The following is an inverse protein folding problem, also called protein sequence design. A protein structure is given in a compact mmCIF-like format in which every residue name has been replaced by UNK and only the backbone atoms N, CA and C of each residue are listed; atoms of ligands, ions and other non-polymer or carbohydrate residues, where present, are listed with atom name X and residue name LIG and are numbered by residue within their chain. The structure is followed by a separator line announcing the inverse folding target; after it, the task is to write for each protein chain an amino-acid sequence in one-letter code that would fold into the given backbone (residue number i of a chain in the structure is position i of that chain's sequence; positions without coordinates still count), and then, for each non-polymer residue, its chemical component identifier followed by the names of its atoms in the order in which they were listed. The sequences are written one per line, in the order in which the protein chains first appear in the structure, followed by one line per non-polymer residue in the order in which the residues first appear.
data_IF_208459797496
#
_entry.id   IF_208459797496
#
_cell.length_a   1.000
_cell.length_b   1.000
_cell.length_c   1.000
_cell.angle_alpha   90.00
_cell.angle_beta   90.00
_cell.angle_gamma   90.00
#
_symmetry.space_group_name_H-M   'P 1'
#
loop_
_entity.id
_entity.type
_entity.pdbx_description
1 polymer ?
#
# COMPACT_ATOMS: atom_id res chain seq x y z
N UNK A 1 -35.65 11.59 -26.51
CA UNK A 1 -34.91 12.54 -26.78
C UNK A 1 -33.73 11.37 -25.80
N UNK A 2 -32.60 11.35 -26.84
CA UNK A 2 -31.53 10.77 -26.44
C UNK A 2 -30.47 11.84 -25.42
N UNK A 3 -30.34 11.32 -24.29
CA UNK A 3 -29.37 11.61 -23.35
C UNK A 3 -27.80 11.36 -23.80
N UNK A 4 -27.38 12.74 -23.22
CA UNK A 4 -25.83 13.13 -23.68
C UNK A 4 -25.40 12.26 -22.80
N UNK A 5 -24.34 11.20 -22.96
CA UNK A 5 -23.45 10.47 -22.48
C UNK A 5 -22.47 10.69 -21.66
N UNK A 6 -21.80 10.30 -20.82
CA UNK A 6 -19.96 10.58 -20.74
C UNK A 6 -19.01 10.44 -21.65
N UNK A 7 -19.55 9.49 -22.31
CA UNK A 7 -18.58 9.06 -23.68
C UNK A 7 -19.01 10.53 -24.84
N UNK A 8 -20.03 10.70 -24.97
CA UNK A 8 -20.54 11.67 -26.04
C UNK A 8 -19.80 13.21 -25.52
N UNK A 9 -19.92 13.42 -24.29
CA UNK A 9 -19.39 14.84 -23.66
C UNK A 9 -18.00 14.64 -23.72
N UNK A 10 -17.68 13.48 -23.53
CA UNK A 10 -16.14 13.74 -23.59
C UNK A 10 -15.45 13.65 -25.49
N UNK A 11 -15.92 13.25 -25.84
CA UNK A 11 -15.34 13.09 -27.52
C UNK A 11 -15.62 14.22 -27.99
N UNK A 12 -16.48 14.83 -27.90
CA UNK A 12 -17.22 16.42 -28.08
C UNK A 12 -16.15 17.36 -27.39
N UNK A 13 -15.68 17.10 -25.86
CA UNK A 13 -14.58 18.07 -25.68
C UNK A 13 -13.47 17.55 -26.41
N UNK A 14 -12.86 16.40 -26.58
CA UNK A 14 -12.29 16.33 -27.66
C UNK A 14 -11.43 16.82 -28.72
N UNK A 15 -12.81 16.86 -29.40
CA UNK A 15 -12.74 17.29 -30.96
C UNK A 15 -13.07 18.80 -31.13
N UNK A 16 -13.73 19.62 -29.89
CA UNK A 16 -13.96 21.13 -30.40
C UNK A 16 -13.27 21.70 -29.43
N UNK A 17 -12.76 21.24 -28.34
CA UNK A 17 -11.89 21.78 -27.14
C UNK A 17 -12.67 23.25 -26.86
N UNK A 18 -14.53 23.50 -27.15
CA UNK A 18 -14.69 24.60 -26.41
C UNK A 18 -15.14 24.89 -25.12
N UNK A 19 -15.27 26.08 -24.84
CA UNK A 19 -15.85 26.06 -23.53
C UNK A 19 -16.75 25.34 -22.96
N UNK A 20 -17.99 25.17 -23.47
CA UNK A 20 -19.40 24.75 -23.67
C UNK A 20 -18.71 23.29 -23.60
N UNK A 21 -18.17 22.62 -24.34
CA UNK A 21 -17.74 21.36 -24.60
C UNK A 21 -17.34 20.79 -23.03
N UNK A 22 -16.43 21.69 -22.69
CA UNK A 22 -15.70 21.55 -21.41
C UNK A 22 -16.89 21.26 -20.27
N UNK A 23 -17.72 22.09 -20.58
CA UNK A 23 -18.66 22.64 -19.07
C UNK A 23 -19.90 21.36 -19.32
N UNK A 24 -20.62 21.35 -20.49
CA UNK A 24 -20.74 19.93 -20.34
C UNK A 24 -20.09 18.53 -19.85
N UNK A 25 -18.97 17.77 -20.29
CA UNK A 25 -18.19 16.83 -19.61
C UNK A 25 -18.34 17.50 -18.39
N UNK A 26 -18.05 18.41 -17.36
CA UNK A 26 -17.89 18.48 -16.41
C UNK A 26 -19.44 18.43 -15.22
N UNK A 27 -20.44 18.54 -15.86
CA UNK A 27 -21.71 17.92 -15.48
C UNK A 27 -21.74 16.29 -16.00
N UNK A 28 -21.57 15.81 -16.85
CA UNK A 28 -21.60 14.42 -16.76
C UNK A 28 -20.38 14.06 -15.67
N UNK A 29 -19.42 14.35 -15.58
CA UNK A 29 -18.39 14.22 -14.42
C UNK A 29 -18.84 13.90 -13.53
N UNK A 30 -19.32 15.11 -13.09
CA UNK A 30 -19.90 15.05 -11.73
C UNK A 30 -21.10 13.92 -11.11
N UNK A 31 -22.30 13.61 -12.40
CA UNK A 31 -22.90 12.64 -12.30
C UNK A 31 -22.44 11.54 -11.90
N UNK A 32 -21.00 11.00 -12.78
CA UNK A 32 -20.65 9.96 -12.79
C UNK A 32 -19.87 9.74 -11.47
N UNK A 33 -18.93 10.65 -11.16
CA UNK A 33 -18.49 10.55 -9.84
C UNK A 33 -19.40 10.05 -8.84
N UNK A 34 -21.03 10.48 -8.45
CA UNK A 34 -22.09 10.39 -7.46
C UNK A 34 -22.63 8.72 -7.67
N UNK A 35 -22.08 8.01 -8.70
CA UNK A 35 -22.72 6.66 -9.15
C UNK A 35 -21.93 5.60 -8.68
N UNK A 36 -20.05 6.48 -9.21
CA UNK A 36 -18.85 5.38 -9.20
C UNK A 36 -18.48 4.85 -7.65
N UNK A 37 -19.14 3.58 -7.98
CA UNK A 37 -18.55 2.58 -6.35
C UNK A 37 -17.43 2.24 -6.26
N UNK A 38 -16.52 2.51 -5.74
CA UNK A 38 -15.47 1.77 -5.27
C UNK A 38 -15.82 0.89 -3.79
N UNK A 39 -15.17 -0.40 -3.96
CA UNK A 39 -14.92 -1.25 -2.62
C UNK A 39 -13.34 -1.60 -1.77
N UNK A 40 -13.62 -1.26 -1.32
CA UNK A 40 -12.43 -1.22 -0.57
C UNK A 40 -12.85 -2.47 0.62
N UNK A 41 -11.62 -3.44 0.94
CA UNK A 41 -12.59 -4.61 1.60
C UNK A 41 -11.55 -4.02 3.55
N UNK A 42 -11.97 -2.97 4.16
CA UNK A 42 -11.81 -1.86 5.33
C UNK A 42 -11.69 -3.18 6.08
N UNK A 43 -12.20 -4.07 6.57
CA UNK A 43 -12.40 -5.07 7.60
C UNK A 43 -10.82 -5.95 7.72
N UNK A 44 -10.69 -5.91 6.50
CA UNK A 44 -9.14 -6.50 6.17
C UNK A 44 -7.98 -4.96 6.35
N UNK A 45 -8.09 -4.26 5.38
CA UNK A 45 -6.99 -3.24 5.08
C UNK A 45 -6.99 -2.27 6.49
N UNK A 46 -7.67 -2.15 7.23
CA UNK A 46 -8.08 -1.35 8.54
C UNK A 46 -6.88 -1.95 9.50
N UNK A 47 -6.54 -3.21 9.43
CA UNK A 47 -5.63 -3.54 10.33
C UNK A 47 -4.03 -3.85 9.62
N UNK A 48 -3.65 -3.58 8.47
CA UNK A 48 -2.59 -3.47 7.61
C UNK A 48 -2.05 -2.26 7.91
N UNK A 49 -1.00 -1.93 8.63
CA UNK A 49 -0.37 -1.03 9.06
C UNK A 49 0.69 -0.34 7.60
N UNK A 50 0.67 0.49 7.52
CA UNK A 50 1.27 1.25 5.96
C UNK A 50 2.15 2.68 6.86
N UNK A 51 3.41 2.96 6.09
CA UNK A 51 4.18 4.05 6.57
C UNK A 51 4.30 4.95 5.11
N UNK A 52 3.41 5.93 5.40
CA UNK A 52 3.58 6.68 3.93
C UNK A 52 4.81 7.15 3.71
N UNK A 53 5.72 6.83 4.35
CA UNK A 53 7.11 7.65 3.86
C UNK A 53 8.19 6.62 3.67
N UNK A 54 7.76 5.47 3.70
CA UNK A 54 8.51 4.26 3.06
C UNK A 54 7.90 3.01 2.56
N UNK A 55 6.94 3.45 1.59
CA UNK A 55 5.97 2.13 1.55
C UNK A 55 6.92 0.70 0.49
N UNK A 56 6.56 -0.24 1.29
CA UNK A 56 6.97 -1.43 0.53
C UNK A 56 6.67 -1.40 -0.70
N UNK A 57 7.74 -2.38 -1.37
CA UNK A 57 7.62 -2.53 -2.34
C UNK A 57 6.23 -3.58 -3.45
N UNK A 58 5.89 -4.12 -2.11
CA UNK A 58 4.85 -4.97 -2.60
C UNK A 58 3.12 -4.14 -1.54
N UNK A 59 3.56 -3.49 -1.11
CA UNK A 59 2.47 -2.05 -1.02
C UNK A 59 2.21 -1.21 -2.09
N UNK A 60 3.35 -0.92 -3.00
CA UNK A 60 3.77 -0.13 -4.04
C UNK A 60 2.46 -0.92 -5.36
N UNK A 61 2.84 -2.16 -5.49
CA UNK A 61 2.46 -3.26 -6.09
C UNK A 61 1.02 -3.38 -6.11
N UNK A 62 0.33 -3.40 -4.60
CA UNK A 62 -0.74 -3.49 -4.32
C UNK A 62 -1.68 -1.93 -4.35
N UNK A 63 -1.21 -1.22 -4.43
CA UNK A 63 -2.04 0.56 -4.90
C UNK A 63 -2.13 0.27 -6.15
N UNK A 64 -1.04 0.31 -6.83
CA UNK A 64 -0.65 0.56 -8.44
C UNK A 64 -1.98 -0.27 -9.02
N UNK A 65 -2.04 -1.83 -8.50
CA UNK A 65 -2.94 -2.73 -9.16
C UNK A 65 -4.34 -2.30 -8.71
N UNK A 66 -4.32 -1.87 -7.84
CA UNK A 66 -5.86 -1.49 -7.22
C UNK A 66 -6.37 -0.20 -7.98
N UNK A 67 -5.18 0.64 -8.44
CA UNK A 67 -5.59 2.02 -9.36
C UNK A 67 -5.60 1.45 -11.11
N UNK A 68 -5.07 0.35 -11.48
CA UNK A 68 -5.30 -0.28 -12.29
C UNK A 68 -6.93 -0.38 -12.89
N UNK A 69 -7.08 -1.41 -11.57
CA UNK A 69 -9.12 -1.61 -11.14
C UNK A 69 -9.87 -0.76 -11.81
N UNK A 70 -9.44 0.68 -11.39
CA UNK A 70 -10.50 1.84 -11.59
C UNK A 70 -9.96 2.44 -12.98
N UNK A 71 -8.68 2.16 -13.60
CA UNK A 71 -8.92 2.64 -15.09
C UNK A 71 -9.63 2.05 -15.50
N UNK A 72 -10.00 0.75 -15.59
CA UNK A 72 -10.32 -0.28 -16.09
C UNK A 72 -12.05 0.00 -16.33
N UNK A 73 -12.41 0.70 -15.30
CA UNK A 73 -13.81 0.58 -15.46
C UNK A 73 -14.08 2.37 -15.58
N UNK A 74 -13.17 3.13 -15.30
CA UNK A 74 -13.30 4.62 -15.98
C UNK A 74 -13.34 4.33 -17.46
N UNK A 75 -12.75 3.31 -18.43
CA UNK A 75 -12.33 3.09 -19.60
C UNK A 75 -13.67 2.73 -20.62
N UNK A 76 -14.51 2.15 -19.15
CA UNK A 76 -15.64 1.57 -19.76
C UNK A 76 -16.59 2.28 -20.21
N UNK A 77 -16.77 3.57 -19.17
CA UNK A 77 -17.32 4.70 -19.38
C UNK A 77 -17.53 5.51 -20.71
N UNK A 78 -16.59 5.23 -21.59
CA UNK A 78 -16.32 5.82 -23.01
C UNK A 78 -16.25 4.63 -24.13
N UNK A 79 -16.90 3.47 -23.48
CA UNK A 79 -16.81 2.58 -25.17
C UNK A 79 -15.73 1.90 -25.08
N UNK A 80 -14.02 2.23 -24.05
CA UNK A 80 -13.06 1.09 -24.25
C UNK A 80 -13.04 0.03 -23.24
N UNK A 81 -12.02 -0.71 -23.03
CA UNK A 81 -11.64 -2.06 -22.62
C UNK A 81 -10.40 -2.08 -22.35
N UNK A 82 -9.93 -1.36 -21.86
CA UNK A 82 -8.44 -0.82 -20.83
C UNK A 82 -8.38 -1.61 -20.16
N UNK A 83 -7.06 -2.82 -20.15
CA UNK A 83 -6.91 -3.44 -18.97
C UNK A 83 -4.88 -3.29 -18.54
N UNK A 84 -4.51 -2.14 -18.13
CA UNK A 84 -3.49 -1.96 -17.89
C UNK A 84 -2.95 -2.12 -17.16
N UNK A 85 -1.71 -2.80 -17.17
CA UNK A 85 -0.91 -3.75 -15.99
C UNK A 85 -0.10 -3.06 -14.95
N UNK A 86 0.45 -3.88 -14.12
CA UNK A 86 1.52 -3.20 -13.12
C UNK A 86 2.90 -3.94 -13.38
N UNK A 87 4.20 -3.31 -13.77
CA UNK A 87 5.22 -4.26 -14.04
C UNK A 87 6.48 -3.49 -13.36
N UNK A 88 7.04 -4.00 -12.53
CA UNK A 88 8.52 -4.16 -11.84
C UNK A 88 9.26 -2.79 -12.68
N UNK A 89 9.83 -2.55 -13.32
CA UNK A 89 10.15 -1.53 -14.12
C UNK A 89 9.91 -0.23 -14.34
N UNK A 90 8.22 -0.34 -14.37
CA UNK A 90 7.66 1.01 -15.02
C UNK A 90 7.58 1.51 -13.01
N UNK A 91 7.55 0.65 -12.03
CA UNK A 91 7.10 0.84 -10.53
C UNK A 91 8.77 1.66 -10.41
N UNK A 92 9.51 0.90 -10.53
CA UNK A 92 11.12 1.23 -10.31
C UNK A 92 11.33 2.54 -11.35
N UNK A 93 10.94 2.72 -12.24
CA UNK A 93 11.57 4.50 -12.64
C UNK A 93 10.47 5.12 -11.88
N UNK A 94 8.59 4.86 -11.75
CA UNK A 94 8.22 5.89 -11.09
C UNK A 94 8.72 6.61 -9.75
N UNK A 95 9.44 5.57 -8.79
CA UNK A 95 10.24 5.90 -7.77
C UNK A 95 11.29 6.55 -8.07
N UNK A 96 11.51 6.69 -8.71
CA UNK A 96 12.90 7.45 -9.54
C UNK A 96 12.48 8.59 -9.62
N UNK A 97 11.40 8.54 -10.34
CA UNK A 97 10.99 10.11 -10.58
C UNK A 97 10.05 11.29 -9.37
N UNK A 98 9.43 10.19 -8.28
CA UNK A 98 9.07 10.43 -7.50
C UNK A 98 10.67 11.33 -6.43
N UNK A 99 11.76 10.65 -6.63
CA UNK A 99 12.62 11.32 -5.26
C UNK A 99 13.31 12.28 -6.51
N UNK A 100 13.36 12.44 -7.93
CA UNK A 100 13.31 13.90 -8.45
C UNK A 100 12.63 15.15 -7.80
N UNK A 101 11.42 14.67 -7.35
CA UNK A 101 10.66 15.55 -7.36
C UNK A 101 10.84 15.70 -5.49
N UNK A 102 11.20 15.18 -4.76
CA UNK A 102 11.46 15.36 -3.52
C UNK A 102 13.16 16.06 -3.74
N UNK A 103 14.23 15.87 -4.33
CA UNK A 103 15.08 16.35 -4.57
C UNK A 103 14.97 18.18 -5.04
N UNK A 104 14.14 18.41 -6.01
CA UNK A 104 13.25 19.83 -6.56
C UNK A 104 12.95 20.60 -5.35
N UNK A 105 12.18 19.45 -4.05
CA UNK A 105 12.00 20.28 -3.16
C UNK A 105 11.17 21.45 -3.11
N UNK A 106 9.98 21.46 -4.56
CA UNK A 106 8.93 22.74 -4.61
C UNK A 106 7.77 21.98 -4.80
N UNK A 107 6.61 22.53 -4.65
CA UNK A 107 5.49 21.74 -4.90
C UNK A 107 4.68 21.34 -6.55
N UNK A 108 4.05 20.78 -6.86
CA UNK A 108 3.96 20.46 -8.43
C UNK A 108 2.77 21.46 -8.64
N UNK A 109 2.40 22.44 -7.61
CA UNK A 109 1.71 22.86 -7.80
C UNK A 109 1.96 24.38 -8.36
N UNK A 110 3.36 24.69 -7.84
CA UNK A 110 4.08 25.98 -8.18
C UNK A 110 4.87 26.02 -9.61
N UNK A 111 5.36 24.55 -9.53
CA UNK A 111 6.36 24.61 -10.76
C UNK A 111 6.22 22.96 -11.93
N UNK A 112 5.08 22.65 -11.48
CA UNK A 112 4.15 21.65 -12.67
C UNK A 112 5.00 20.39 -12.81
N UNK A 113 4.85 19.52 -13.43
CA UNK A 113 6.01 18.52 -14.03
C UNK A 113 7.23 18.81 -14.24
N UNK A 114 8.00 17.31 -13.77
CA UNK A 114 9.63 17.70 -14.09
C UNK A 114 9.86 18.15 -15.20
N UNK A 115 11.03 18.38 -15.81
CA UNK A 115 11.31 19.12 -16.64
C UNK A 115 11.80 17.60 -17.98
N UNK A 116 11.50 17.31 -19.17
CA UNK A 116 12.11 16.34 -20.08
C UNK A 116 13.39 16.37 -19.52
N UNK A 117 14.22 17.60 -19.84
CA UNK A 117 15.75 17.06 -19.27
C UNK A 117 16.32 15.99 -18.32
N UNK A 118 15.28 16.17 -16.75
CA UNK A 118 15.34 15.22 -16.15
C UNK A 118 14.91 13.61 -16.44
N UNK A 119 13.22 13.40 -16.84
CA UNK A 119 12.57 12.05 -17.00
C UNK A 119 13.31 11.40 -17.63
N UNK A 120 13.46 12.17 -19.26
CA UNK A 120 14.07 11.39 -20.14
C UNK A 120 15.66 10.59 -20.38
N UNK A 121 16.56 10.92 -19.45
CA UNK A 121 17.54 10.39 -19.11
C UNK A 121 17.31 8.95 -17.94
N UNK A 122 16.31 9.06 -17.60
CA UNK A 122 15.57 7.98 -16.48
C UNK A 122 14.86 6.82 -17.23
N UNK A 123 13.61 7.68 -18.10
CA UNK A 123 13.34 6.72 -19.09
C UNK A 123 14.39 5.71 -19.85
N UNK A 124 15.12 6.12 -20.47
CA UNK A 124 16.52 5.50 -20.57
C UNK A 124 17.33 4.73 -20.41
N UNK A 125 17.05 5.16 -18.68
CA UNK A 125 18.04 3.58 -17.90
C UNK A 125 16.91 2.60 -17.97
N UNK A 126 15.74 3.04 -17.79
CA UNK A 126 14.91 1.95 -17.26
C UNK A 126 14.12 1.40 -18.58
N UNK A 127 14.64 1.67 -19.81
CA UNK A 127 14.49 1.27 -21.23
C UNK A 127 12.63 1.20 -21.77
N UNK A 128 12.45 1.98 -21.11
CA UNK A 128 10.72 2.28 -21.16
C UNK A 128 10.36 3.75 -21.93
N UNK A 129 9.31 3.55 -22.00
CA UNK A 129 8.68 5.34 -22.76
C UNK A 129 7.76 5.45 -21.88
N UNK A 130 7.99 6.90 -21.21
CA UNK A 130 7.03 7.83 -20.53
C UNK A 130 5.37 8.06 -21.44
N UNK A 131 4.45 7.67 -21.37
CA UNK A 131 3.26 8.03 -21.69
C UNK A 131 2.44 8.95 -21.20
N UNK A 132 2.85 9.75 -19.82
CA UNK A 132 1.61 10.06 -19.14
C UNK A 132 2.41 10.15 -17.99
N UNK A 133 1.75 11.30 -17.11
CA UNK A 133 2.21 11.64 -15.37
C UNK A 133 0.73 12.61 -15.16
N UNK A 134 0.40 11.78 -14.08
CA UNK A 134 -0.25 12.33 -13.21
C UNK A 134 -0.16 12.59 -11.56
N UNK A 135 -0.41 13.70 -10.92
CA UNK A 135 0.27 14.22 -9.86
C UNK A 135 -0.87 14.79 -9.47
N UNK A 136 -1.02 14.14 -7.88
CA UNK A 136 -2.03 14.80 -6.67
C UNK A 136 -1.45 14.74 -5.41
N UNK A 137 -2.07 15.47 -4.31
CA UNK A 137 -1.78 15.56 -3.47
C UNK A 137 -2.49 14.31 -2.58
N UNK A 138 -1.39 13.81 -1.82
CA UNK A 138 -2.14 12.54 -1.14
C UNK A 138 -3.09 12.86 0.10
N UNK A 139 -4.70 13.51 0.27
CA UNK A 139 -4.66 14.06 0.55
C UNK A 139 -5.14 13.17 2.36
N UNK A 140 -5.37 13.75 3.39
CA UNK A 140 -5.09 13.44 4.78
C UNK A 140 -3.98 12.65 5.14
N UNK A 141 -2.02 12.95 4.49
CA UNK A 141 -1.70 11.98 4.47
C UNK A 141 -1.12 11.55 5.58
N UNK A 142 -1.06 11.87 6.72
CA UNK A 142 -0.94 11.88 8.29
C UNK A 142 -1.55 11.23 9.32
N UNK A 143 -2.72 10.89 8.36
CA UNK A 143 -3.88 10.01 8.88
C UNK A 143 -4.03 8.49 8.06
N UNK A 144 -3.28 8.62 6.98
CA UNK A 144 -3.22 7.31 6.58
C UNK A 144 -2.09 6.30 7.27
N UNK A 145 -2.44 5.79 8.12
CA UNK A 145 -1.67 5.02 8.69
C UNK A 145 -1.76 3.53 8.33
N UNK A 146 -3.13 3.23 7.25
CA UNK A 146 -3.50 1.82 7.14
C UNK A 146 -3.79 1.66 5.55
N UNK A 147 -3.99 0.53 4.98
CA UNK A 147 -4.04 0.33 3.65
C UNK A 147 -4.96 0.90 3.74
N UNK A 148 -6.18 0.57 4.46
CA UNK A 148 -7.48 1.00 3.93
C UNK A 148 -7.56 2.45 3.37
N UNK A 149 -7.08 3.35 4.73
CA UNK A 149 -6.72 4.78 4.35
C UNK A 149 -6.08 5.03 3.32
N UNK A 150 -5.04 4.80 2.84
CA UNK A 150 -4.18 4.31 1.69
C UNK A 150 -4.73 4.43 0.54
N UNK A 151 -5.51 3.83 0.40
CA UNK A 151 -6.50 3.12 -0.75
C UNK A 151 -7.71 4.12 -0.89
N UNK A 152 -7.93 4.90 0.44
CA UNK A 152 -9.22 6.23 0.16
C UNK A 152 -8.45 7.17 -0.34
N UNK A 153 -7.40 7.24 -0.29
CA UNK A 153 -6.36 8.78 -0.75
C UNK A 153 -6.30 8.16 -1.95
N UNK A 154 -6.15 7.37 -2.67
CA UNK A 154 -5.56 6.64 -4.19
C UNK A 154 -7.33 6.91 -4.56
N UNK A 155 -8.00 6.73 -4.22
CA UNK A 155 -9.36 6.74 -4.68
C UNK A 155 -9.66 7.97 -4.77
N UNK A 156 -9.43 9.04 -4.00
CA UNK A 156 -9.52 10.75 -4.26
C UNK A 156 -8.89 11.00 -5.19
N UNK A 157 -7.61 10.71 -5.00
CA UNK A 157 -6.43 11.18 -6.52
C UNK A 157 -7.55 10.46 -7.73
N UNK A 158 -7.84 9.55 -7.79
CA UNK A 158 -8.82 8.75 -8.69
C UNK A 158 -9.18 9.62 -9.50
N UNK A 159 -11.06 10.06 -8.80
CA UNK A 159 -11.94 11.23 -8.92
C UNK A 159 -11.28 12.14 -9.08
N UNK A 160 -10.29 12.68 -7.92
CA UNK A 160 -9.71 14.39 -8.72
C UNK A 160 -9.49 14.47 -10.50
N UNK A 161 -8.58 13.40 -10.76
CA UNK A 161 -7.92 13.22 -12.50
C UNK A 161 -8.91 12.96 -13.47
N UNK A 162 -10.19 12.28 -12.73
CA UNK A 162 -11.27 11.67 -13.98
C UNK A 162 -12.66 12.64 -13.58
N UNK A 163 -13.03 12.94 -12.68
CA UNK A 163 -14.04 13.75 -12.18
C UNK A 163 -14.47 15.06 -12.07
N UNK A 164 -13.38 15.79 -11.91
CA UNK A 164 -12.99 17.30 -11.01
C UNK A 164 -11.66 17.65 -12.02
N UNK A 165 -11.74 17.48 -13.58
CA UNK A 165 -10.56 18.25 -13.80
C UNK A 165 -10.96 18.85 -15.23
N UNK A 166 -11.61 19.68 -14.73
CA UNK A 166 -11.74 20.81 -15.77
C UNK A 166 -10.57 22.09 -16.09
N UNK A 167 -10.64 22.30 -14.49
CA UNK A 167 -9.34 23.33 -14.40
C UNK A 167 -7.99 22.81 -15.09
N UNK A 168 -7.60 21.85 -15.24
CA UNK A 168 -6.67 20.85 -16.18
C UNK A 168 -6.80 20.19 -17.80
N UNK A 169 -7.99 20.98 -17.72
CA UNK A 169 -8.12 20.82 -19.29
C UNK A 169 -8.44 19.19 -19.57
N UNK A 170 -9.22 18.93 -18.39
CA UNK A 170 -9.30 17.28 -19.03
C UNK A 170 -7.56 15.94 -18.90
N UNK A 171 -6.72 16.92 -18.93
CA UNK A 171 -5.55 16.05 -19.04
C UNK A 171 -5.29 14.87 -18.46
N UNK A 172 -5.94 15.07 -16.90
CA UNK A 172 -5.34 13.73 -16.50
C UNK A 172 -6.57 13.05 -16.67
N UNK A 173 -7.67 13.14 -16.56
CA UNK A 173 -8.65 12.42 -17.36
C UNK A 173 -8.26 11.85 -18.62
N UNK A 174 -7.58 12.19 -19.56
CA UNK A 174 -7.14 11.80 -21.10
C UNK A 174 -5.95 10.70 -20.58
N UNK A 175 -4.73 10.68 -19.92
CA UNK A 175 -3.98 10.04 -19.48
C UNK A 175 -4.84 8.43 -18.54
N UNK A 176 -5.84 8.87 -17.68
CA UNK A 176 -6.58 7.70 -17.66
C UNK A 176 -7.09 6.89 -18.55
N UNK A 177 -7.76 7.74 -18.95
CA UNK A 177 -8.12 7.12 -20.71
C UNK A 177 -7.85 6.12 -21.60
N UNK A 178 -6.57 6.50 -21.34
CA UNK A 178 -5.59 5.95 -22.56
C UNK A 178 -4.72 4.86 -22.01
N UNK A 179 -4.21 4.53 -20.73
CA UNK A 179 -3.72 3.79 -20.00
C UNK A 179 -4.15 2.82 -20.26
N UNK A 180 -3.00 2.10 -21.25
CA UNK A 180 -3.30 0.41 -21.69
C UNK A 180 -2.11 -0.44 -21.60
N UNK A 181 -0.57 0.03 -21.01
CA UNK A 181 0.06 -0.70 -20.73
C UNK A 181 0.24 -1.06 -19.34
N UNK A 182 1.37 -0.10 -18.41
CA UNK A 182 1.79 -0.18 -17.58
C UNK A 182 1.46 1.63 -16.42
N UNK A 183 1.27 1.13 -15.64
CA UNK A 183 0.76 2.46 -14.35
C UNK A 183 1.29 1.74 -12.89
N UNK A 184 1.70 2.95 -12.45
CA UNK A 184 2.47 2.99 -11.60
C UNK A 184 2.06 3.89 -10.56
N UNK A 185 1.76 3.73 -8.98
CA UNK A 185 1.15 4.99 -8.26
C UNK A 185 2.25 4.55 -7.03
N UNK A 186 3.33 5.99 -6.93
CA UNK A 186 4.00 5.66 -5.76
C UNK A 186 4.00 7.13 -5.06
N UNK A 187 4.80 7.47 -4.16
CA UNK A 187 4.02 8.75 -2.91
C UNK A 187 5.88 9.32 -2.92
N UNK A 188 5.74 10.47 -3.46
CA UNK A 188 6.94 11.93 -3.01
C UNK A 188 6.67 12.56 -1.58
N UNK A 189 7.34 12.60 -1.20
CA UNK A 189 7.24 13.59 0.09
C UNK A 189 8.42 14.65 -0.14
N UNK A 190 7.43 15.59 -0.72
CA UNK A 190 7.69 17.02 -0.97
C UNK A 190 8.16 17.66 0.42
N UNK A 191 8.93 18.17 1.07
CA UNK A 191 9.06 19.08 2.12
C UNK A 191 7.67 19.18 3.06
N UNK A 192 7.53 17.44 3.67
CA UNK A 192 6.69 17.85 4.50
C UNK A 192 5.29 16.60 3.99
N UNK A 193 5.35 17.32 2.41
CA UNK A 193 3.67 17.34 1.89
C UNK A 193 3.80 16.00 1.13
N UNK A 194 3.08 14.71 0.84
CA UNK A 194 3.08 13.78 0.26
C UNK A 194 2.04 14.31 -1.12
N UNK A 195 2.59 13.81 -1.93
CA UNK A 195 2.35 13.78 -3.76
C UNK A 195 1.94 12.47 -4.10
N UNK A 196 0.92 11.77 -4.76
CA UNK A 196 0.94 11.20 -5.73
C UNK A 196 1.41 11.22 -6.79
N UNK A 197 2.60 10.00 -7.35
CA UNK A 197 3.46 10.24 -8.49
C UNK A 197 3.02 9.00 -9.36
N UNK A 198 1.85 9.61 -10.33
CA UNK A 198 1.13 8.57 -10.76
C UNK A 198 1.71 8.51 -12.19
N UNK A 199 2.43 7.82 -12.67
CA UNK A 199 3.43 7.29 -14.16
C UNK A 199 2.55 6.03 -15.33
N UNK A 200 2.79 6.73 -16.27
CA UNK A 200 2.19 6.01 -17.53
C UNK A 200 2.96 5.36 -18.42
N UNK A 201 3.74 4.08 -18.79
CA UNK A 201 4.80 3.84 -19.22
C UNK A 201 4.38 2.63 -19.96
N UNK A 202 4.44 2.83 -21.78
CA UNK A 202 5.05 1.76 -22.61
C UNK A 202 6.26 1.18 -22.47
N UNK A 203 6.30 -0.06 -23.72
CA UNK A 203 8.00 -0.92 -23.65
C UNK A 203 7.50 -1.44 -22.54
N UNK A 204 7.40 -1.73 -21.35
CA UNK A 204 7.62 -2.35 -20.09
C UNK A 204 8.11 -3.81 -20.66
N UNK A 205 9.32 -4.41 -19.68
CA UNK A 205 9.86 -5.83 -19.96
C UNK A 205 9.44 -6.55 -18.44
N UNK A 206 9.14 -5.88 -17.34
CA UNK A 206 8.74 -6.67 -16.04
C UNK A 206 7.05 -6.76 -15.59
N UNK A 207 6.45 -6.97 -16.48
CA UNK A 207 5.26 -7.36 -15.95
C UNK A 207 4.87 -8.44 -14.84
N UNK A 208 4.18 -7.83 -13.67
CA UNK A 208 4.16 -8.66 -12.72
C UNK A 208 2.69 -9.22 -12.57
N UNK A 209 2.93 -10.60 -12.76
CA UNK A 209 1.74 -11.71 -12.97
C UNK A 209 1.04 -11.29 -11.21
N UNK A 210 -0.31 -11.06 -11.34
CA UNK A 210 -0.87 -11.22 -9.72
C UNK A 210 -1.02 -12.10 -9.10
N UNK A 211 -1.82 -13.12 -10.07
CA UNK A 211 -1.68 -14.03 -9.58
C UNK A 211 -0.92 -15.44 -8.97
N UNK A 212 0.25 -15.28 -9.87
CA UNK A 212 1.36 -15.78 -9.12
C UNK A 212 2.20 -15.11 -8.37
N UNK A 213 1.96 -14.10 -8.07
CA UNK A 213 2.57 -13.36 -7.01
C UNK A 213 1.62 -13.66 -5.35
N UNK A 214 0.19 -13.52 -6.23
CA UNK A 214 -1.09 -13.74 -4.40
C UNK A 214 -0.38 -15.17 -4.17
N UNK A 215 -0.19 -16.03 -5.55
CA UNK A 215 0.26 -17.59 -4.47
C UNK A 215 1.20 -17.96 -4.19
N UNK A 216 2.21 -16.76 -3.97
CA UNK A 216 3.97 -16.77 -3.52
C UNK A 216 3.66 -16.31 -1.89
N UNK A 217 2.11 -15.44 -1.88
CA UNK A 217 1.89 -14.52 -0.81
C UNK A 217 1.60 -15.61 0.26
N UNK A 218 0.26 -16.14 -0.81
CA UNK A 218 -0.62 -16.95 0.03
C UNK A 218 0.35 -18.31 0.68
N UNK A 219 1.22 -18.97 0.18
CA UNK A 219 2.44 -19.82 0.29
C UNK A 219 3.39 -19.20 1.74
N UNK A 220 3.77 -18.06 1.96
CA UNK A 220 4.38 -17.77 2.45
C UNK A 220 3.63 -17.41 3.92
N UNK A 221 2.20 -17.01 3.61
CA UNK A 221 1.32 -16.78 4.84
C UNK A 221 1.08 -18.33 5.45
N UNK A 222 1.15 -19.53 4.76
CA UNK A 222 0.94 -21.11 5.37
C UNK A 222 1.84 -21.45 5.67
N UNK A 223 3.79 -20.93 5.40
CA UNK A 223 4.33 -20.87 5.80
C UNK A 223 4.77 -20.50 7.34
N UNK A 224 4.28 -18.91 7.39
CA UNK A 224 4.10 -18.43 8.60
C UNK A 224 3.39 -18.46 10.05
N UNK A 225 2.31 -18.56 9.25
CA UNK A 225 1.29 -19.62 10.30
C UNK A 225 1.60 -21.32 10.68
N UNK A 226 2.36 -22.05 10.34
CA UNK A 226 2.97 -22.76 10.37
C UNK A 226 3.85 -22.84 11.74
N UNK A 227 4.98 -21.79 11.14
CA UNK A 227 6.09 -21.48 11.93
C UNK A 227 5.85 -20.87 13.43
N UNK A 228 4.77 -20.10 13.60
CA UNK A 228 3.90 -19.50 14.74
C UNK A 228 3.20 -20.60 15.72
N UNK A 229 2.49 -21.69 15.10
CA UNK A 229 2.04 -22.89 15.83
C UNK A 229 3.03 -23.31 16.25
N UNK A 230 4.08 -23.75 15.38
CA UNK A 230 5.37 -24.44 15.97
C UNK A 230 5.53 -23.67 17.48
N UNK A 231 6.25 -22.75 17.74
CA UNK A 231 6.62 -21.28 18.76
C UNK A 231 6.02 -21.35 19.72
N UNK A 232 4.78 -21.48 19.41
CA UNK A 232 3.33 -22.17 20.04
C UNK A 232 3.48 -23.34 21.18
N UNK A 233 3.48 -24.34 20.11
CA UNK A 233 3.68 -26.03 20.81
C UNK A 233 5.11 -25.50 21.91
N UNK A 234 5.78 -25.36 20.90
CA UNK A 234 7.71 -25.12 21.85
C UNK A 234 7.43 -24.14 23.17
N UNK A 235 6.81 -23.24 23.34
CA UNK A 235 6.61 -22.14 24.17
C UNK A 235 5.56 -23.04 25.65
N UNK A 236 4.40 -23.33 25.03
CA UNK A 236 3.65 -24.61 25.87
C UNK A 236 4.42 -25.78 26.36
N UNK A 237 5.49 -25.92 25.95
CA UNK A 237 6.22 -27.26 26.10
C UNK A 237 7.23 -27.03 26.81
N UNK A 238 7.92 -25.76 26.69
CA UNK A 238 8.80 -25.28 27.56
C UNK A 238 8.65 -24.76 29.24
N UNK A 239 6.94 -24.34 28.89
CA UNK A 239 6.24 -23.62 30.02
C UNK A 239 6.42 -25.26 31.16
N UNK A 240 5.91 -25.98 30.54
CA UNK A 240 5.74 -27.27 31.08
C UNK A 240 6.81 -27.65 31.83
N UNK A 241 8.04 -28.06 31.37
CA UNK A 241 9.15 -27.95 31.65
C UNK A 241 9.38 -27.66 32.95
N UNK A 242 9.45 -25.81 32.61
CA UNK A 242 9.56 -24.86 33.76
C UNK A 242 9.11 -25.28 35.13
N UNK A 243 7.33 -25.25 34.98
CA UNK A 243 6.65 -25.74 35.99
C UNK A 243 6.99 -26.73 36.65
N UNK A 244 7.40 -28.48 35.89
CA UNK A 244 8.21 -29.19 36.38
C UNK A 244 9.45 -29.38 37.29
N UNK A 245 10.49 -28.50 36.55
CA UNK A 245 11.51 -28.03 37.29
C UNK A 245 11.67 -27.46 38.88
N UNK A 246 10.37 -26.39 38.91
CA UNK A 246 10.36 -25.68 39.72
C UNK A 246 9.38 -26.54 41.12
N UNK A 247 8.73 -27.52 40.36
CA UNK A 247 8.01 -28.79 41.66
C UNK A 247 9.27 -29.22 42.10
N UNK A 248 10.11 -29.49 41.02
CA UNK A 248 11.45 -30.54 41.61
C UNK A 248 11.99 -29.78 42.55
N UNK A 249 12.28 -28.49 42.32
CA UNK A 249 13.11 -27.65 43.43
C UNK A 249 12.36 -27.32 44.58
N UNK A 250 11.03 -26.78 44.91
CA UNK A 250 10.53 -26.79 45.84
C UNK A 250 10.71 -28.13 46.81
N UNK A 251 10.11 -29.21 46.42
CA UNK A 251 10.55 -30.53 46.63
C UNK A 251 12.02 -30.72 47.55
N UNK A 252 12.66 -30.79 47.06
CA UNK A 252 14.32 -30.84 47.00
C UNK A 252 14.43 -29.75 48.41
N UNK A 253 13.83 -28.38 47.92
CA UNK A 253 14.26 -27.74 49.44
C UNK A 253 13.60 -27.77 50.54
N UNK A 254 12.11 -28.38 50.12
CA UNK A 254 11.59 -28.93 51.40
C UNK A 254 12.12 -30.05 52.30
N UNK A 255 12.66 -31.19 51.50
CA UNK A 255 13.69 -32.50 52.05
C UNK A 255 14.93 -31.96 52.79
N UNK A 256 15.82 -30.69 52.02
CA UNK A 256 16.74 -30.45 52.89
C UNK A 256 16.31 -29.55 54.38
N UNK A 257 15.08 -29.16 53.71
CA UNK A 257 14.85 -28.49 54.85
C UNK A 257 14.64 -29.18 56.38
N UNK A 258 13.94 -30.21 56.10
CA UNK A 258 13.60 -31.30 56.89
C UNK A 258 14.96 -32.09 57.27
N UNK A 259 15.50 -32.38 56.38
CA UNK A 259 17.21 -33.32 56.89
C UNK A 259 17.92 -31.81 58.26
N UNK A 260 18.11 -30.53 57.65
CA UNK A 260 18.59 -29.88 58.30
C UNK A 260 17.71 -29.89 59.93
N UNK A 261 16.57 -29.59 60.13
CA UNK A 261 15.81 -29.60 61.45
C UNK A 261 16.09 -31.25 61.89
N UNK A 262 16.19 -32.56 61.16
CA UNK A 262 16.33 -33.31 62.21
C UNK A 262 17.74 -33.56 62.70
N UNK A 263 18.75 -33.38 61.79
CA UNK A 263 20.11 -33.28 61.89
C UNK A 263 20.66 -32.48 63.45
N UNK A 264 19.56 -31.47 63.34
CA UNK A 264 19.55 -30.46 64.63
C UNK A 264 19.35 -30.95 65.50
N UNK A 265 17.81 -31.66 65.34
CA UNK A 265 17.56 -32.18 66.47
C UNK A 265 18.34 -33.20 67.37
N UNK A 266 19.03 -34.32 66.44
CA UNK A 266 20.18 -35.51 66.90
C UNK A 266 21.33 -34.38 67.52
N UNK A 267 21.50 -33.29 67.24
CA UNK A 267 23.06 -32.40 67.51
C UNK A 267 22.38 -31.72 68.86
N UNK A 268 21.41 -31.28 68.81
CA UNK A 268 21.42 -30.60 70.11
C UNK A 268 21.04 -31.99 71.24
N UNK A 269 20.21 -33.16 70.91
CA UNK A 269 20.19 -34.40 72.34
C UNK A 269 21.09 -34.46 72.75
N UNK A 270 22.12 -35.15 72.39
CA UNK A 270 23.74 -35.26 73.24
C UNK A 270 23.70 -34.23 74.23
N UNK A 271 24.12 -33.07 73.70
CA UNK A 271 24.30 -31.83 74.68
C UNK A 271 23.64 -31.51 75.66
N UNK A 272 22.24 -31.52 75.73
CA UNK A 272 21.25 -31.66 76.67
C UNK A 272 21.26 -32.68 77.81
N UNK A 273 22.27 -33.64 77.15
CA UNK A 273 21.53 -34.92 78.36
C UNK A 273 22.96 -35.01 78.90
N UNK A 274 24.60 -34.31 78.31
CA UNK A 274 25.86 -34.20 79.04
C UNK A 274 25.54 -33.10 80.37
N UNK A 275 24.34 -32.21 79.82
CA UNK A 275 24.81 -30.85 80.76
C UNK A 275 23.29 -31.48 81.54
N UNK A 276 22.49 -31.98 81.69
CA UNK A 276 21.54 -32.72 82.59
C UNK A 276 22.42 -33.38 83.60
#
# INVERSE_FOLDING_TARGET
KDQVTFKDAYENWMNTRTAKASNLLQKMALEINKKFIVNINEQVDSKRTVDINNLTNDQIIEISHFYTKLLTEVSKLVGRNNHPNVAQDAINYSKQIAKEYEKRGTSPSTDGHLSFNVTKPIEKQHQLSDSGENLAPVVDSQSATNMSELKQSVVTAFRMYSFFDKSSKWGHLTNNLNAKESVAMTIANIDGNHWFVNTFASETKQPINLNQNLAQLEAKLAEAQKQNSQAQTALANAKAELADASRKYASALEAKTEAEKELASKTASPLQTEVA
#
